data_IF_208938219123
#
_entry.id   IF_208938219123
#
_cell.length_a   1.000
_cell.length_b   1.000
_cell.length_c   1.000
_cell.angle_alpha   90.00
_cell.angle_beta   90.00
_cell.angle_gamma   90.00
#
_symmetry.space_group_name_H-M   'P 1'
#
loop_
_entity.id
_entity.type
_entity.pdbx_description
1 polymer ?
#
# COMPACT_ATOMS: atom_id res chain seq x y z
N UNK A 1 -25.28 -1.43 47.29
CA UNK A 1 -25.07 -1.34 46.06
C UNK A 1 -23.51 -1.04 45.20
N UNK A 2 -22.73 -0.93 46.60
CA UNK A 2 -21.12 -0.40 45.78
C UNK A 2 -20.57 -1.84 45.58
N UNK A 3 -20.78 -2.55 45.80
CA UNK A 3 -19.80 -3.78 45.90
C UNK A 3 -20.18 -4.47 44.20
N UNK A 4 -20.82 -4.20 44.11
CA UNK A 4 -21.56 -4.56 42.46
C UNK A 4 -20.44 -3.83 41.51
N UNK A 5 -20.92 -2.32 41.49
CA UNK A 5 -20.16 -1.51 40.47
C UNK A 5 -18.41 -1.57 40.47
N UNK A 6 -18.36 -2.11 42.01
CA UNK A 6 -16.38 -2.44 41.78
C UNK A 6 -15.91 -3.66 41.46
N UNK A 7 -16.75 -4.98 41.12
CA UNK A 7 -16.87 -6.14 41.00
C UNK A 7 -16.62 -5.73 38.95
N UNK A 8 -18.11 -5.00 38.75
CA UNK A 8 -17.87 -4.45 37.01
C UNK A 8 -17.00 -4.04 36.53
N UNK A 9 -15.88 -2.97 37.68
CA UNK A 9 -14.81 -2.59 37.09
C UNK A 9 -13.81 -3.38 37.53
N UNK A 10 -13.30 -4.16 38.12
CA UNK A 10 -12.27 -5.48 38.08
C UNK A 10 -12.41 -6.49 36.45
N UNK A 11 -13.58 -6.57 36.46
CA UNK A 11 -14.07 -7.19 35.10
C UNK A 11 -13.65 -6.77 34.21
N UNK A 12 -14.27 -5.73 33.61
CA UNK A 12 -13.72 -4.66 32.91
C UNK A 12 -12.28 -4.11 32.60
N UNK A 13 -11.51 -4.11 33.71
CA UNK A 13 -10.16 -4.00 33.66
C UNK A 13 -9.42 -5.45 33.26
N UNK A 14 -9.77 -6.36 33.36
CA UNK A 14 -9.34 -7.76 32.86
C UNK A 14 -9.30 -8.36 32.14
N UNK A 15 -11.27 -7.69 31.33
CA UNK A 15 -10.75 -8.25 30.12
C UNK A 15 -10.08 -7.22 28.96
N UNK A 16 -9.83 -5.67 29.14
CA UNK A 16 -9.27 -4.55 28.88
C UNK A 16 -7.73 -5.03 28.59
N UNK A 17 -6.94 -5.93 30.20
CA UNK A 17 -5.69 -6.57 29.77
C UNK A 17 -5.69 -7.73 29.06
N UNK A 18 -6.79 -8.83 29.19
CA UNK A 18 -6.15 -10.05 28.45
C UNK A 18 -6.33 -9.63 26.53
N UNK A 19 -7.01 -8.68 26.33
CA UNK A 19 -6.99 -8.39 24.53
C UNK A 19 -5.74 -6.98 24.62
N UNK A 20 -4.99 -7.01 25.25
CA UNK A 20 -3.72 -6.63 24.66
C UNK A 20 -2.39 -7.31 24.59
N UNK A 21 -2.79 -8.37 25.00
CA UNK A 21 -1.81 -9.97 24.95
C UNK A 21 -2.51 -10.54 24.03
N UNK A 22 -3.60 -10.12 23.29
CA UNK A 22 -3.82 -10.95 22.00
C UNK A 22 -2.33 -10.64 20.69
N UNK A 23 -1.45 -12.04 20.51
CA UNK A 23 -1.29 -12.30 19.64
C UNK A 23 0.03 -12.61 19.14
N UNK A 24 1.08 -13.00 20.26
CA UNK A 24 2.32 -12.89 20.77
C UNK A 24 2.99 -14.19 20.32
N UNK A 25 3.38 -14.51 18.98
CA UNK A 25 3.57 -16.05 18.54
C UNK A 25 5.27 -15.67 18.39
N UNK A 26 5.56 -16.77 19.87
CA UNK A 26 7.47 -16.62 19.82
C UNK A 26 7.93 -16.62 18.48
N UNK A 27 8.98 -16.21 18.24
CA UNK A 27 9.91 -16.16 17.37
C UNK A 27 11.17 -17.19 16.89
N UNK A 28 10.35 -17.35 15.21
CA UNK A 28 10.80 -18.42 14.94
C UNK A 28 12.55 -18.30 14.48
N UNK A 29 13.32 -19.28 15.36
CA UNK A 29 14.59 -18.76 15.45
C UNK A 29 15.42 -18.17 14.08
N UNK A 30 16.51 -17.81 14.78
CA UNK A 30 17.70 -17.02 14.14
C UNK A 30 17.97 -17.65 12.69
N UNK A 31 17.66 -16.43 11.88
CA UNK A 31 18.00 -16.67 10.51
C UNK A 31 19.75 -17.21 10.18
N UNK A 32 19.62 -18.70 9.81
CA UNK A 32 20.98 -19.19 9.63
C UNK A 32 20.93 -19.61 8.46
N UNK A 33 20.61 -19.13 7.46
CA UNK A 33 20.46 -19.03 5.79
C UNK A 33 21.84 -18.37 5.06
N UNK A 34 23.03 -18.84 5.22
CA UNK A 34 24.00 -18.50 4.09
C UNK A 34 23.05 -18.40 3.16
N UNK A 35 23.32 -16.74 2.45
CA UNK A 35 22.83 -15.51 1.58
C UNK A 35 22.55 -16.84 0.25
N UNK A 36 23.03 -17.24 -0.01
CA UNK A 36 23.01 -18.20 -1.11
C UNK A 36 21.70 -19.15 -1.35
N UNK A 37 21.52 -19.71 -0.16
CA UNK A 37 20.99 -20.85 0.27
C UNK A 37 18.98 -20.73 0.40
N UNK A 38 19.36 -19.14 1.30
CA UNK A 38 17.59 -18.51 1.33
C UNK A 38 16.67 -18.10 -0.54
N UNK A 39 17.77 -17.72 -1.28
CA UNK A 39 17.00 -17.72 -2.71
C UNK A 39 16.60 -16.42 -2.72
N UNK A 40 15.80 -15.57 -1.69
CA UNK A 40 14.92 -14.50 -2.26
C UNK A 40 15.69 -13.22 -0.94
N UNK A 41 16.33 -12.40 -1.58
CA UNK A 41 16.81 -11.32 -0.77
C UNK A 41 15.20 -10.24 -1.35
N UNK A 42 14.64 -9.29 -0.04
CA UNK A 42 14.25 -8.36 0.05
C UNK A 42 15.33 -7.23 0.19
N UNK A 43 13.47 -5.56 -0.18
CA UNK A 43 14.28 -4.78 0.23
C UNK A 43 13.12 -3.75 1.18
N UNK A 44 13.99 -3.06 1.70
CA UNK A 44 13.30 -2.55 2.92
C UNK A 44 14.18 -0.73 2.56
N UNK A 45 13.28 0.54 2.73
CA UNK A 45 13.28 1.60 2.41
C UNK A 45 12.92 2.64 4.04
N UNK A 46 14.15 3.13 4.76
CA UNK A 46 13.88 3.81 5.59
C UNK A 46 13.32 5.61 4.58
N UNK A 47 12.06 5.57 5.09
CA UNK A 47 11.65 6.89 4.35
C UNK A 47 12.36 8.24 4.94
N UNK A 48 12.51 8.35 6.30
CA UNK A 48 13.58 9.49 6.41
C UNK A 48 14.68 10.19 6.21
N UNK A 49 15.50 8.81 5.82
CA UNK A 49 16.85 8.97 5.19
C UNK A 49 16.82 8.47 3.42
N UNK A 50 15.43 7.94 3.22
CA UNK A 50 15.80 7.71 1.82
C UNK A 50 16.85 6.46 1.66
N UNK A 51 17.52 5.88 2.48
CA UNK A 51 18.41 4.49 2.48
C UNK A 51 17.52 3.45 2.29
N UNK A 52 18.20 2.70 1.53
CA UNK A 52 17.81 0.95 1.20
C UNK A 52 18.82 -0.33 2.00
N UNK A 53 17.73 -1.11 2.05
CA UNK A 53 18.73 -2.11 2.46
C UNK A 53 18.17 -3.50 2.18
N UNK A 54 19.19 -4.34 1.32
CA UNK A 54 18.84 -5.17 1.22
C UNK A 54 18.99 -6.49 1.96
N UNK A 55 18.21 -7.76 2.08
CA UNK A 55 18.74 -8.61 3.04
C UNK A 55 17.48 -9.53 2.54
N UNK A 56 18.23 -11.00 3.56
CA UNK A 56 17.33 -12.18 3.31
C UNK A 56 15.77 -11.88 4.16
N UNK A 57 14.56 -12.28 3.16
CA UNK A 57 13.34 -12.65 3.70
C UNK A 57 13.29 -13.24 5.22
N UNK A 58 14.09 -14.04 5.53
CA UNK A 58 14.21 -14.70 7.21
C UNK A 58 14.91 -13.31 8.20
N UNK A 59 15.71 -12.52 7.66
CA UNK A 59 16.11 -11.21 8.57
C UNK A 59 15.52 -10.25 8.79
N UNK A 60 14.62 -10.38 7.66
CA UNK A 60 13.22 -9.28 7.55
C UNK A 60 12.64 -9.82 8.76
N UNK A 61 12.01 -11.01 8.76
CA UNK A 61 11.10 -11.81 9.49
C UNK A 61 11.73 -11.44 11.01
N UNK A 62 13.06 -12.14 11.34
CA UNK A 62 13.56 -11.83 12.25
C UNK A 62 13.77 -10.41 13.08
N UNK A 63 14.12 -9.39 12.64
CA UNK A 63 13.90 -7.93 12.59
C UNK A 63 12.46 -7.61 12.93
N UNK A 64 11.64 -7.72 12.44
CA UNK A 64 9.73 -7.57 12.94
C UNK A 64 9.48 -8.66 13.79
N UNK A 65 10.13 -9.50 14.36
CA UNK A 65 9.65 -10.37 15.69
C UNK A 65 9.96 -9.88 16.49
N UNK A 66 11.33 -9.05 16.20
CA UNK A 66 12.12 -8.36 17.44
C UNK A 66 11.06 -6.99 17.76
N UNK A 67 11.02 -5.97 16.97
CA UNK A 67 10.25 -5.20 17.00
C UNK A 67 8.67 -5.55 17.56
N UNK A 68 8.42 -6.55 16.86
CA UNK A 68 6.94 -6.69 17.62
C UNK A 68 6.81 -7.01 19.09
N UNK A 69 7.91 -7.78 19.76
CA UNK A 69 8.28 -7.68 21.09
C UNK A 69 8.23 -6.69 22.04
N UNK A 70 8.86 -5.83 20.96
CA UNK A 70 9.10 -4.19 21.83
C UNK A 70 7.94 -3.32 22.01
N UNK A 71 6.74 -4.10 21.01
CA UNK A 71 5.43 -3.14 20.42
C UNK A 71 5.86 -2.18 19.23
N UNK A 72 6.56 -2.53 18.62
CA UNK A 72 6.74 -1.54 17.59
C UNK A 72 6.37 -2.12 15.84
N UNK A 73 6.15 -1.12 15.01
CA UNK A 73 5.20 -1.68 14.11
C UNK A 73 6.91 -2.53 13.09
N UNK A 74 5.85 -3.41 12.46
CA UNK A 74 6.66 -4.27 11.63
C UNK A 74 7.43 -3.27 10.47
N UNK A 75 8.27 -3.53 9.88
CA UNK A 75 9.32 -3.08 8.74
C UNK A 75 8.95 -3.57 7.68
N UNK A 76 7.96 -2.83 6.59
CA UNK A 76 7.46 -2.90 5.26
C UNK A 76 8.54 -3.47 4.21
N UNK A 77 8.21 -4.72 3.43
CA UNK A 77 9.34 -4.27 2.62
C UNK A 77 8.26 -3.28 1.36
N UNK A 78 9.79 -2.89 0.40
CA UNK A 78 9.46 -2.09 -0.58
C UNK A 78 9.80 -2.71 -2.02
N UNK A 79 9.43 -2.24 -2.78
CA UNK A 79 9.81 -2.78 -4.72
C UNK A 79 11.91 -2.59 -4.68
N UNK A 80 11.57 -4.47 -4.67
CA UNK A 80 13.17 -4.83 -5.05
C UNK A 80 14.15 -4.16 -5.80
N UNK A 81 13.43 -2.97 -6.62
CA UNK A 81 13.98 -2.15 -7.99
C UNK A 81 14.67 -1.04 -6.98
N UNK A 82 14.39 -1.14 -6.04
CA UNK A 82 14.69 0.55 -4.78
C UNK A 82 16.00 0.03 -4.53
N UNK A 83 16.30 -1.57 -4.46
CA UNK A 83 17.77 -2.01 -4.02
C UNK A 83 18.38 -2.41 -5.00
N UNK A 84 18.04 -2.42 -6.51
CA UNK A 84 18.96 -2.42 -7.62
C UNK A 84 20.79 -1.83 -7.22
N UNK A 85 20.88 -0.60 -6.90
CA UNK A 85 21.69 -0.07 -6.60
C UNK A 85 22.74 -0.83 -5.51
N UNK A 86 21.99 -2.23 -4.86
CA UNK A 86 23.06 -2.53 -3.88
C UNK A 86 23.49 -4.21 -4.29
N UNK A 87 24.79 -4.21 -4.68
CA UNK A 87 25.15 -5.54 -4.98
C UNK A 87 25.15 -6.42 -4.15
N UNK A 88 24.84 -7.87 -4.48
CA UNK A 88 24.70 -9.19 -3.49
C UNK A 88 23.54 -9.53 -3.09
N UNK A 89 23.21 -10.07 -2.29
CA UNK A 89 21.76 -10.81 -1.32
C UNK A 89 21.60 -9.85 -0.71
N UNK A 90 22.73 -8.97 0.14
CA UNK A 90 22.55 -7.85 1.29
C UNK A 90 23.50 -7.02 1.08
N UNK A 91 22.93 -5.76 1.68
CA UNK A 91 23.42 -4.66 1.69
C UNK A 91 23.01 -3.59 1.93
N UNK A 92 23.29 -2.29 2.47
CA UNK A 92 22.89 -0.83 2.44
C UNK A 92 23.29 -0.36 1.22
N UNK A 93 22.85 0.70 1.18
CA UNK A 93 22.93 1.95 -0.24
C UNK A 93 21.66 2.86 -0.25
N UNK A 94 21.86 3.98 -1.16
CA UNK A 94 21.23 4.69 -1.32
C UNK A 94 20.19 4.09 -2.09
N UNK A 95 18.63 4.36 -1.73
CA UNK A 95 17.52 3.93 -2.64
C UNK A 95 17.77 4.58 -4.18
N UNK A 96 17.38 3.23 -5.09
CA UNK A 96 17.42 3.88 -6.32
C UNK A 96 15.84 4.05 -7.21
N UNK A 97 16.24 5.19 -7.90
CA UNK A 97 14.82 5.51 -8.46
C UNK A 97 13.84 5.10 -8.78
N UNK A 98 12.90 4.88 -8.72
CA UNK A 98 11.84 4.17 -8.71
C UNK A 98 11.76 3.87 -10.34
N UNK A 99 11.94 2.71 -10.89
CA UNK A 99 11.73 2.55 -12.29
C UNK A 99 10.09 2.84 -12.64
N UNK A 100 9.80 3.27 -13.27
CA UNK A 100 8.43 3.70 -13.99
C UNK A 100 8.14 2.78 -14.95
N UNK A 101 7.26 2.06 -15.10
CA UNK A 101 7.15 0.39 -15.92
C UNK A 101 7.69 1.17 -17.13
N UNK A 102 8.29 0.51 -18.37
CA UNK A 102 8.64 0.67 -19.46
C UNK A 102 6.95 0.84 -20.12
N UNK A 103 6.76 2.30 -20.98
CA UNK A 103 5.87 3.05 -21.18
C UNK A 103 5.18 1.28 -22.19
N UNK A 104 5.50 0.25 -23.12
CA UNK A 104 5.26 -0.83 -23.55
C UNK A 104 4.69 -1.09 -22.72
N UNK A 105 5.20 -1.76 -21.85
CA UNK A 105 5.27 -3.03 -21.01
C UNK A 105 3.40 -2.53 -20.15
N UNK A 106 3.71 -1.06 -19.64
CA UNK A 106 2.46 -0.31 -18.88
C UNK A 106 1.02 -0.76 -19.52
N UNK A 107 1.47 -0.38 -20.87
CA UNK A 107 0.02 -0.61 -22.00
C UNK A 107 -0.25 -1.99 -22.66
N UNK A 108 0.67 -3.12 -22.22
CA UNK A 108 0.63 -4.34 -22.44
C UNK A 108 -0.26 -5.26 -21.28
N UNK A 109 -0.24 -4.61 -20.15
CA UNK A 109 -1.01 -5.24 -19.22
C UNK A 109 -1.86 -5.19 -19.72
N UNK A 110 -2.93 -6.53 -19.60
CA UNK A 110 -4.32 -6.82 -19.40
C UNK A 110 -5.24 -6.53 -17.81
N UNK A 111 -6.02 -6.47 -17.82
CA UNK A 111 -7.32 -5.40 -17.05
C UNK A 111 -8.28 -6.55 -16.52
N UNK A 112 -7.75 -8.25 -16.42
CA UNK A 112 -8.86 -9.04 -16.26
C UNK A 112 -9.03 -9.33 -14.73
N UNK A 113 -8.43 -9.03 -13.87
CA UNK A 113 -9.23 -9.12 -12.11
C UNK A 113 -9.67 -7.96 -11.81
N UNK A 114 -9.71 -6.67 -12.65
CA UNK A 114 -9.92 -5.40 -11.82
C UNK A 114 -11.44 -5.11 -12.35
N UNK A 115 -12.43 -5.61 -11.87
CA UNK A 115 -13.94 -5.84 -12.17
C UNK A 115 -14.51 -4.67 -11.02
N UNK A 116 -14.22 -3.86 -10.78
CA UNK A 116 -14.47 -2.60 -10.32
C UNK A 116 -14.68 -1.34 -11.22
N UNK A 117 -15.20 -0.75 -11.64
CA UNK A 117 -15.35 0.32 -12.40
C UNK A 117 -15.56 1.50 -11.30
N UNK A 118 -14.91 2.78 -11.40
CA UNK A 118 -15.52 4.01 -10.81
C UNK A 118 -15.12 5.27 -11.15
N UNK A 119 -15.43 5.95 -10.54
CA UNK A 119 -15.10 7.87 -11.63
C UNK A 119 -13.73 8.14 -11.63
N UNK A 120 -13.57 8.66 -12.55
CA UNK A 120 -12.07 8.84 -12.60
C UNK A 120 -12.22 10.46 -13.43
N UNK A 121 -11.50 11.07 -13.03
CA UNK A 121 -10.84 12.61 -13.70
C UNK A 121 -9.82 13.17 -14.12
N UNK A 122 -9.77 13.69 -15.15
CA UNK A 122 -8.37 14.24 -15.34
C UNK A 122 -8.74 15.99 -14.64
N UNK A 123 -7.06 16.62 -15.21
CA UNK A 123 -7.00 17.66 -15.06
C UNK A 123 -8.10 18.85 -15.40
N UNK A 124 -8.08 18.42 -17.15
CA UNK A 124 -9.13 19.48 -17.48
C UNK A 124 -10.44 19.54 -17.75
N UNK A 125 -10.93 18.70 -15.94
CA UNK A 125 -12.36 18.49 -15.85
C UNK A 125 -13.03 17.44 -16.42
N UNK A 126 -12.54 16.11 -17.97
CA UNK A 126 -13.11 15.62 -18.13
C UNK A 126 -13.48 14.19 -17.06
N UNK A 127 -14.35 13.74 -17.33
CA UNK A 127 -14.76 12.37 -16.43
C UNK A 127 -15.02 11.11 -16.94
N UNK A 128 -14.60 9.84 -16.19
CA UNK A 128 -14.97 8.83 -17.73
C UNK A 128 -15.29 7.61 -15.98
N UNK A 129 -16.24 6.41 -16.57
CA UNK A 129 -16.31 5.59 -15.93
C UNK A 129 -15.46 4.44 -16.11
N UNK A 130 -14.35 3.84 -15.43
CA UNK A 130 -13.60 2.44 -15.74
C UNK A 130 -12.99 1.99 -14.56
N UNK A 131 -12.39 1.15 -15.36
CA UNK A 131 -11.48 0.15 -13.81
C UNK A 131 -10.37 1.01 -12.99
N UNK A 132 -9.48 0.87 -12.47
CA UNK A 132 -8.67 1.30 -11.80
C UNK A 132 -7.06 0.54 -12.88
N UNK A 133 -7.21 -0.91 -13.43
CA UNK A 133 -6.44 -1.04 -14.71
C UNK A 133 -6.43 -0.24 -15.78
N UNK A 134 -7.84 0.24 -16.36
CA UNK A 134 -7.92 0.97 -17.21
C UNK A 134 -7.08 2.37 -17.30
N UNK A 135 -7.42 3.09 -15.98
CA UNK A 135 -6.94 4.17 -15.64
C UNK A 135 -5.44 4.03 -15.57
N UNK A 136 -5.04 3.28 -14.76
CA UNK A 136 -3.50 3.55 -15.17
C UNK A 136 -2.73 2.91 -16.23
N UNK A 137 -3.53 1.99 -17.03
CA UNK A 137 -2.87 1.72 -18.70
C UNK A 137 -3.18 2.79 -19.50
N UNK A 138 -3.66 3.75 -19.28
CA UNK A 138 -4.14 4.96 -20.15
C UNK A 138 -2.92 6.27 -19.46
N UNK A 139 -2.52 6.39 -18.23
CA UNK A 139 -1.71 7.08 -17.60
C UNK A 139 -0.04 6.48 -17.90
N UNK A 140 -0.12 5.37 -18.60
CA UNK A 140 1.47 4.97 -18.74
C UNK A 140 1.64 6.23 -20.12
N UNK A 141 1.05 6.93 -20.57
CA UNK A 141 1.17 7.95 -21.93
C UNK A 141 0.72 9.01 -22.29
N UNK A 142 -0.37 9.32 -20.45
CA UNK A 142 -0.16 10.74 -20.58
C UNK A 142 0.47 11.55 -19.98
N UNK A 143 1.03 13.05 -19.89
CA UNK A 143 1.16 13.52 -18.84
C UNK A 143 1.13 13.40 -17.55
N UNK A 144 2.35 13.66 -16.58
CA UNK A 144 2.16 13.68 -15.40
C UNK A 144 1.15 14.79 -15.05
N UNK A 145 1.15 15.83 -15.39
CA UNK A 145 -0.04 16.85 -14.86
C UNK A 145 -1.19 16.20 -15.02
N UNK A 146 -1.74 15.60 -16.38
CA UNK A 146 -2.97 15.76 -16.76
C UNK A 146 -3.38 13.94 -16.70
N UNK A 147 -3.21 13.72 -15.66
CA UNK A 147 -3.42 12.10 -15.28
C UNK A 147 -4.61 11.28 -14.60
N UNK A 148 -5.94 10.35 -15.37
CA UNK A 148 -6.86 10.11 -14.16
C UNK A 148 -6.71 9.49 -13.10
N UNK A 149 -7.60 10.55 -12.22
CA UNK A 149 -7.70 10.81 -10.62
C UNK A 149 -8.83 9.98 -10.12
N UNK A 150 -8.96 9.67 -9.35
CA UNK A 150 -10.26 8.62 -8.46
C UNK A 150 -11.25 10.04 -8.53
N UNK A 151 -12.07 10.02 -8.77
CA UNK A 151 -13.06 11.11 -8.50
C UNK A 151 -14.49 10.84 -7.27
N UNK A 152 -15.28 11.34 -7.38
CA UNK A 152 -16.42 11.28 -6.34
C UNK A 152 -17.38 10.35 -7.69
N UNK A 153 -18.15 9.36 -6.98
CA UNK A 153 -18.90 8.77 -8.03
C UNK A 153 -19.88 9.88 -8.71
N UNK A 154 -20.30 10.67 -7.93
CA UNK A 154 -21.36 11.91 -8.70
C UNK A 154 -20.45 11.90 -9.47
N UNK A 155 -19.77 12.90 -10.21
CA UNK A 155 -18.95 13.44 -10.89
C UNK A 155 -19.16 12.51 -12.38
N UNK A 156 -19.42 11.14 -12.44
CA UNK A 156 -19.90 10.30 -13.46
C UNK A 156 -21.08 9.89 -12.90
N UNK A 157 -22.40 10.53 -12.62
CA UNK A 157 -23.62 10.02 -12.81
C UNK A 157 -23.83 9.90 -14.18
N UNK A 158 -24.92 9.11 -14.43
CA UNK A 158 -25.25 8.69 -15.20
C UNK A 158 -24.31 8.02 -16.64
N UNK A 159 -22.97 7.72 -16.30
CA UNK A 159 -21.98 7.61 -17.06
C UNK A 159 -22.17 5.68 -16.87
N UNK A 160 -21.76 5.11 -18.22
CA UNK A 160 -21.58 3.67 -17.96
C UNK A 160 -20.23 3.51 -18.31
N UNK A 161 -19.90 2.31 -18.22
CA UNK A 161 -18.65 1.79 -17.98
C UNK A 161 -18.19 1.25 -19.85
N UNK A 162 -17.26 2.36 -20.29
CA UNK A 162 -16.86 1.88 -21.12
C UNK A 162 -17.57 3.35 -22.48
N UNK A 163 -18.44 4.10 -21.99
CA UNK A 163 -19.50 4.56 -22.37
C UNK A 163 -18.52 5.96 -22.56
N UNK A 164 -17.08 6.07 -22.93
CA UNK A 164 -16.05 6.92 -23.75
C UNK A 164 -16.22 7.77 -22.30
N UNK A 165 -15.38 9.30 -23.01
CA UNK A 165 -15.37 10.43 -21.74
C UNK A 165 -16.17 11.19 -21.87
N UNK A 166 -16.27 12.19 -20.81
CA UNK A 166 -17.78 12.92 -20.41
C UNK A 166 -17.14 13.95 -19.66
N UNK A 167 -17.90 15.23 -20.33
CA UNK A 167 -17.46 16.49 -18.79
C UNK A 167 -17.89 16.05 -17.54
N UNK A 168 -17.04 16.50 -16.43
CA UNK A 168 -17.62 16.06 -14.67
C UNK A 168 -18.30 17.03 -14.69
N UNK A 169 -19.35 16.17 -14.15
CA UNK A 169 -20.88 16.76 -13.51
C UNK A 169 -20.08 17.50 -12.05
N UNK A 170 -20.50 18.58 -12.36
CA UNK A 170 -20.51 19.61 -10.03
C UNK A 170 -21.62 19.10 -9.69
N UNK A 171 -21.03 19.13 -8.33
CA UNK A 171 -22.21 19.01 -7.13
C UNK A 171 -23.09 20.00 -7.35
N UNK A 172 -24.23 20.10 -7.89
CA UNK A 172 -24.92 21.09 -7.05
C UNK A 172 -24.39 22.00 -5.81
N UNK A 173 -24.15 23.11 -5.51
CA UNK A 173 -23.90 23.85 -4.22
C UNK A 173 -25.68 24.16 -4.13
N UNK A 174 -25.74 23.22 -2.65
CA UNK A 174 -27.28 23.46 -1.68
C UNK A 174 -27.16 24.35 -1.42
N UNK A 175 -26.84 25.70 -1.56
CA UNK A 175 -27.15 27.12 -0.35
C UNK A 175 -28.02 26.97 0.56
N UNK A 176 -28.19 26.63 1.91
CA UNK A 176 -29.09 26.26 2.94
C UNK A 176 -29.25 27.76 3.40
N UNK A 177 -30.45 28.10 2.78
CA UNK A 177 -30.79 30.03 3.06
C UNK A 177 -31.25 29.32 5.22
#
# INVERSE_FOLDING_TARGET
MTKFSICLLLVVLAIASIQADGNRRPCAGRCTGHPLSSGKSVCIRNKATNVCTRLPACRLREKNCLRRDNGLEPIRETCITRCRNIPGSSGVGQCATKLRPRIKECQRRLCHDDKVASCWRDQQGACVLQTRCEAQKRNCVRNPLNQWVRASRWSCKGNVVGGGVRRCRTKPIVIKD
#
